data_IF_615538884026
#
_entry.id   IF_615538884026
#
_cell.length_a   1.000
_cell.length_b   1.000
_cell.length_c   1.000
_cell.angle_alpha   90.00
_cell.angle_beta   90.00
_cell.angle_gamma   90.00
#
_symmetry.space_group_name_H-M   'P 1'
#
loop_
_entity.id
_entity.type
_entity.pdbx_description
1 polymer ?
#
# COMPACT_ATOMS: atom_id res chain seq x y z
N UNK A 1 -12.16 0.53 -1.31
CA UNK A 1 -11.76 -1.00 -1.02
C UNK A 1 -11.62 -1.53 0.19
N UNK A 2 -11.45 -0.69 1.26
CA UNK A 2 -11.13 -1.12 2.89
C UNK A 2 -12.41 -2.30 3.52
N UNK A 3 -13.51 -2.26 3.02
CA UNK A 3 -14.78 -2.54 3.40
C UNK A 3 -14.40 -3.97 2.68
N UNK A 4 -13.98 -3.77 1.38
CA UNK A 4 -13.90 -5.73 0.44
C UNK A 4 -12.76 -6.20 1.61
N UNK A 5 -11.72 -5.53 1.57
CA UNK A 5 -10.26 -5.86 2.77
C UNK A 5 -11.24 -6.87 3.76
N UNK A 6 -12.36 -5.92 4.30
CA UNK A 6 -13.09 -6.76 5.68
C UNK A 6 -13.48 -8.08 5.17
N UNK A 7 -14.20 -8.30 3.97
CA UNK A 7 -14.54 -9.31 3.70
C UNK A 7 -13.84 -10.55 3.47
N UNK A 8 -12.76 -9.87 2.63
CA UNK A 8 -11.96 -11.08 2.44
C UNK A 8 -10.95 -11.38 3.78
N UNK A 9 -10.73 -11.14 4.76
CA UNK A 9 -10.16 -11.26 5.57
C UNK A 9 -11.35 -12.14 6.73
N UNK A 10 -12.36 -11.80 6.79
CA UNK A 10 -13.58 -12.48 7.40
C UNK A 10 -13.90 -14.27 6.58
N UNK A 11 -13.50 -14.36 5.00
CA UNK A 11 -13.92 -15.10 4.30
C UNK A 11 -12.65 -16.35 4.72
N UNK A 12 -11.50 -16.01 5.04
CA UNK A 12 -10.60 -16.87 5.43
C UNK A 12 -10.82 -17.21 6.95
N UNK A 13 -11.27 -16.39 7.92
CA UNK A 13 -11.68 -16.95 9.21
C UNK A 13 -10.46 -16.20 9.96
N UNK A 14 -10.04 -15.83 9.86
CA UNK A 14 -8.90 -14.88 9.96
C UNK A 14 -9.13 -14.14 11.60
N UNK A 15 -8.81 -14.05 12.90
CA UNK A 15 -9.60 -13.40 14.06
C UNK A 15 -8.60 -12.46 14.51
N UNK A 16 -7.25 -12.54 14.44
CA UNK A 16 -6.28 -11.33 14.55
C UNK A 16 -6.16 -10.46 13.53
N UNK A 17 -5.90 -9.26 13.84
CA UNK A 17 -5.72 -8.04 13.01
C UNK A 17 -4.72 -8.30 11.81
N UNK A 18 -4.97 -7.88 10.87
CA UNK A 18 -4.29 -7.77 9.50
C UNK A 18 -4.21 -6.80 8.94
N UNK A 19 -3.24 -6.75 7.83
CA UNK A 19 -2.92 -5.21 7.15
C UNK A 19 -2.96 -6.25 6.05
N UNK A 20 -3.64 -5.37 4.81
CA UNK A 20 -3.61 -5.66 3.45
C UNK A 20 -3.00 -4.15 2.92
N UNK A 21 -1.87 -4.30 2.01
CA UNK A 21 -0.85 -3.26 1.69
C UNK A 21 -0.97 -3.34 0.33
N UNK A 22 -1.54 -2.57 -0.62
CA UNK A 22 -1.95 -2.34 -1.84
C UNK A 22 -0.06 -1.44 -2.47
N UNK A 23 0.98 -1.84 -3.19
CA UNK A 23 1.75 -1.32 -3.82
C UNK A 23 1.59 -1.45 -5.05
N UNK A 24 0.89 -0.38 -5.46
CA UNK A 24 0.36 0.79 -6.67
C UNK A 24 1.55 1.14 -7.46
N UNK A 25 1.55 2.59 -7.65
CA UNK A 25 2.20 3.73 -7.80
C UNK A 25 2.16 4.80 -6.56
N UNK A 26 1.11 4.61 -5.78
CA UNK A 26 1.18 5.03 -4.09
C UNK A 26 0.99 3.68 -3.63
N UNK A 27 1.54 3.87 -2.48
CA UNK A 27 1.33 2.78 -1.26
C UNK A 27 0.25 3.23 -0.90
N UNK A 28 -0.87 1.90 -0.44
CA UNK A 28 -1.61 2.33 0.73
C UNK A 28 -2.47 0.80 1.48
N UNK A 29 -2.75 1.33 2.33
CA UNK A 29 -2.76 0.46 3.50
C UNK A 29 -3.90 -0.31 4.01
N UNK A 30 -4.88 -0.98 4.11
CA UNK A 30 -6.01 -1.54 4.61
C UNK A 30 -5.25 -2.18 6.31
N UNK A 31 -5.83 -1.36 7.49
CA UNK A 31 -5.65 -2.53 8.93
C UNK A 31 -7.49 -2.66 8.61
N UNK A 32 -7.31 -4.38 9.30
CA UNK A 32 -8.51 -4.90 9.36
C UNK A 32 -8.65 -5.54 11.06
N UNK A 33 -9.24 -5.32 12.20
CA UNK A 33 -9.79 -5.98 13.03
C UNK A 33 -11.53 -6.71 12.84
N UNK A 34 -10.99 -8.23 12.53
CA UNK A 34 -12.21 -8.70 11.89
C UNK A 34 -12.94 -8.93 13.33
N UNK A 35 -12.99 -8.73 14.46
CA UNK A 35 -14.24 -9.01 15.21
C UNK A 35 -14.90 -7.80 16.01
N UNK A 36 -14.14 -6.29 15.58
CA UNK A 36 -14.68 -5.33 16.00
C UNK A 36 -15.88 -5.42 14.93
N UNK A 37 -16.75 -4.07 15.31
CA UNK A 37 -17.40 -3.61 13.96
C UNK A 37 -16.49 -2.41 12.59
N UNK A 38 -17.28 -2.36 11.37
CA UNK A 38 -16.31 -1.86 10.59
C UNK A 38 -15.64 -0.49 10.69
N UNK A 39 -17.05 0.56 11.61
CA UNK A 39 -16.35 1.95 12.35
C UNK A 39 -15.12 1.50 12.96
N UNK A 40 -14.77 0.49 13.88
CA UNK A 40 -14.03 0.35 15.08
C UNK A 40 -12.55 -0.39 13.89
N UNK A 41 -13.05 -1.44 13.43
CA UNK A 41 -11.90 -2.31 13.25
C UNK A 41 -11.72 -2.19 11.26
N UNK A 42 -12.11 -0.88 11.09
CA UNK A 42 -11.25 -1.03 9.92
C UNK A 42 -10.35 0.82 9.81
N UNK A 43 -9.20 0.75 9.28
CA UNK A 43 -8.49 1.85 9.37
C UNK A 43 -7.95 1.69 7.68
N UNK A 44 -8.15 3.11 6.74
CA UNK A 44 -7.33 2.83 5.50
C UNK A 44 -6.72 4.05 5.26
N UNK A 45 -5.39 3.91 4.76
CA UNK A 45 -4.73 5.45 4.67
C UNK A 45 -3.48 5.26 3.28
N UNK A 46 -2.59 6.20 2.98
CA UNK A 46 -1.51 6.12 2.18
C UNK A 46 -0.71 6.18 2.65
N UNK A 47 0.43 5.07 2.23
CA UNK A 47 1.75 4.69 3.77
C UNK A 47 2.65 5.83 2.73
N UNK A 48 2.97 6.03 1.63
CA UNK A 48 3.91 6.85 0.69
C UNK A 48 3.82 6.57 -0.61
N UNK A 49 5.18 6.93 -1.30
CA UNK A 49 5.41 6.54 -2.44
C UNK A 49 5.13 4.77 -2.62
N UNK A 50 4.68 4.30 -3.64
CA UNK A 50 5.63 2.66 -4.02
C UNK A 50 5.91 2.48 -5.59
N UNK A 51 5.91 2.12 -6.42
CA UNK A 51 5.92 2.28 -7.92
C UNK A 51 6.24 3.01 -8.69
N UNK A 52 5.58 4.21 -8.56
CA UNK A 52 5.73 5.19 -9.28
C UNK A 52 7.19 5.91 -9.40
N UNK A 53 7.57 6.27 -8.51
CA UNK A 53 9.18 6.97 -8.66
C UNK A 53 9.99 6.24 -8.95
N UNK A 54 9.53 4.84 -8.93
CA UNK A 54 11.07 3.66 -9.28
C UNK A 54 10.79 3.67 -11.07
N UNK A 55 9.34 3.33 -11.05
CA UNK A 55 9.20 3.19 -12.77
C UNK A 55 9.61 4.50 -13.22
N UNK A 56 9.27 5.74 -13.00
CA UNK A 56 9.22 7.32 -13.81
C UNK A 56 11.33 7.17 -13.68
N UNK A 57 11.87 6.75 -12.59
CA UNK A 57 13.24 7.05 -12.37
C UNK A 57 14.05 5.63 -13.73
N UNK A 58 13.20 4.76 -13.87
CA UNK A 58 14.26 3.31 -14.63
C UNK A 58 13.70 4.12 -16.05
N UNK A 59 12.31 4.75 -16.03
CA UNK A 59 11.55 5.44 -17.58
C UNK A 59 13.37 6.18 -18.11
N UNK A 60 13.06 7.03 -17.60
CA UNK A 60 14.23 8.37 -17.89
C UNK A 60 15.44 7.87 -17.80
N UNK A 61 15.81 7.30 -17.02
CA UNK A 61 17.44 6.70 -17.11
C UNK A 61 17.82 5.98 -18.28
N UNK A 62 17.19 4.66 -18.37
CA UNK A 62 17.32 3.50 -19.21
C UNK A 62 15.98 2.80 -19.80
N UNK A 63 15.38 3.94 -20.07
CA UNK A 63 13.72 3.72 -20.95
C UNK A 63 12.88 2.11 -20.43
N UNK A 64 13.29 1.78 -19.44
CA UNK A 64 12.70 0.60 -18.91
C UNK A 64 11.24 0.89 -17.59
N UNK A 65 10.28 0.36 -17.66
CA UNK A 65 8.96 1.07 -17.57
C UNK A 65 8.55 0.66 -15.70
N UNK A 66 9.58 -1.00 -15.33
CA UNK A 66 9.67 -1.18 -14.10
C UNK A 66 10.71 -1.94 -13.88
N UNK A 67 10.95 -2.21 -12.65
CA UNK A 67 12.61 -2.91 -12.21
C UNK A 67 11.89 -4.40 -12.01
N UNK A 68 12.07 -5.10 -13.31
CA UNK A 68 11.62 -6.89 -13.23
C UNK A 68 12.18 -7.57 -12.35
N UNK A 69 11.24 -8.21 -11.49
CA UNK A 69 12.11 -8.99 -10.27
C UNK A 69 12.72 -8.57 -9.07
N UNK A 70 12.75 -6.87 -9.37
CA UNK A 70 14.14 -5.95 -8.44
C UNK A 70 15.28 -6.25 -8.69
N UNK A 71 15.78 -6.55 -9.94
CA UNK A 71 17.01 -7.03 -10.09
C UNK A 71 17.97 -6.04 -10.43
N UNK A 72 17.39 -4.75 -10.68
CA UNK A 72 18.32 -3.29 -10.53
C UNK A 72 18.38 -2.59 -9.19
N UNK A 73 17.53 -2.74 -8.92
CA UNK A 73 17.67 -2.61 -6.81
C UNK A 73 18.24 -3.63 -6.41
N UNK A 74 18.66 -4.81 -6.61
CA UNK A 74 19.05 -6.00 -6.02
C UNK A 74 20.64 -5.76 -6.16
N UNK A 75 21.34 -5.10 -7.30
CA UNK A 75 22.74 -4.35 -7.25
C UNK A 75 23.26 -3.31 -6.94
N UNK A 76 22.34 -2.44 -6.81
CA UNK A 76 22.23 -0.98 -6.07
C UNK A 76 22.84 -0.98 -4.61
N UNK A 77 23.41 0.22 -3.89
CA UNK A 77 23.80 0.48 -2.52
C UNK A 77 22.54 1.34 -2.52
N UNK A 78 22.22 1.58 -0.87
CA UNK A 78 21.11 2.13 -0.51
C UNK A 78 21.99 3.02 0.21
N UNK A 79 21.45 5.14 -0.31
CA UNK A 79 21.76 5.79 0.49
C UNK A 79 20.85 5.86 1.29
N UNK A 80 21.50 5.45 2.34
CA UNK A 80 20.54 5.77 4.12
C UNK A 80 20.72 7.45 4.50
N UNK A 81 20.86 8.20 4.12
CA UNK A 81 20.90 9.69 4.59
C UNK A 81 19.60 10.24 3.75
N UNK A 82 19.28 9.84 2.31
CA UNK A 82 18.36 10.06 1.40
C UNK A 82 17.06 9.39 2.10
N UNK A 83 17.42 8.48 2.56
CA UNK A 83 15.61 7.31 2.98
C UNK A 83 15.64 8.28 4.27
N UNK A 84 16.25 8.66 5.30
CA UNK A 84 16.15 9.59 6.58
C UNK A 84 15.29 10.90 5.65
N UNK A 85 15.96 11.93 4.98
CA UNK A 85 15.81 13.12 4.72
C UNK A 85 14.30 12.90 4.23
N UNK A 86 14.01 11.63 3.60
CA UNK A 86 12.49 11.56 2.55
C UNK A 86 12.14 11.37 4.14
N UNK A 87 11.91 10.36 4.56
CA UNK A 87 10.97 10.37 6.19
C UNK A 87 11.29 11.59 7.09
N UNK A 88 11.68 12.49 7.06
CA UNK A 88 11.20 13.56 7.71
C UNK A 88 10.39 14.86 7.59
N UNK A 89 9.49 14.13 6.22
CA UNK A 89 8.54 14.57 5.75
C UNK A 89 7.34 14.31 6.84
N UNK A 90 6.70 15.47 7.18
CA UNK A 90 5.60 15.45 8.07
C UNK A 90 4.48 14.67 7.96
N UNK A 91 4.62 14.31 6.12
CA UNK A 91 3.19 13.02 6.11
C UNK A 91 3.34 11.91 7.15
N UNK A 92 4.58 11.44 7.32
CA UNK A 92 5.17 10.34 8.09
C UNK A 92 3.95 10.13 9.37
N UNK A 93 4.47 11.55 9.92
CA UNK A 93 3.93 11.78 11.39
C UNK A 93 2.56 11.76 11.70
N UNK A 94 1.83 12.29 10.31
CA UNK A 94 0.12 12.53 10.24
C UNK A 94 -0.34 11.81 10.45
N UNK A 95 -1.50 11.63 11.60
CA UNK A 95 -2.00 10.48 11.77
C UNK A 95 -3.28 10.25 10.89
N UNK A 96 -3.38 9.35 10.45
CA UNK A 96 -5.27 8.48 9.61
C UNK A 96 -6.32 9.81 9.95
N UNK A 97 -7.55 9.27 9.14
CA UNK A 97 -7.07 9.35 7.47
C UNK A 97 -6.51 10.42 7.28
N UNK A 98 -5.86 9.63 5.88
CA UNK A 98 -4.35 10.98 5.06
C UNK A 98 -4.43 10.07 3.61
N UNK A 99 -4.24 10.87 2.77
CA UNK A 99 -4.01 10.13 1.21
C UNK A 99 -2.86 11.05 0.75
N UNK A 100 -2.62 10.58 -0.44
CA UNK A 100 -1.44 11.03 -1.34
C UNK A 100 -1.83 11.31 -2.73
N UNK A 101 -1.40 12.17 -3.50
CA UNK A 101 -1.53 12.13 -5.00
C UNK A 101 0.07 11.23 -5.49
N UNK A 102 0.09 11.17 -6.77
CA UNK A 102 1.01 10.72 -7.35
C UNK A 102 2.31 11.81 -7.26
N UNK A 103 2.10 13.07 -7.62
CA UNK A 103 2.61 14.23 -7.37
C UNK A 103 3.41 14.49 -6.37
N UNK A 104 3.28 14.00 -5.42
CA UNK A 104 3.54 14.18 -4.12
C UNK A 104 4.87 14.10 -3.65
N UNK A 105 5.59 13.18 -4.68
CA UNK A 105 6.48 11.95 -4.57
C UNK A 105 7.50 12.59 -6.06
N UNK A 106 7.26 13.67 -6.86
CA UNK A 106 8.09 14.17 -8.32
C UNK A 106 9.47 14.07 -7.62
N UNK A 107 10.02 14.80 -6.46
CA UNK A 107 11.27 15.72 -5.57
C UNK A 107 12.03 14.04 -5.69
N UNK A 108 11.14 12.86 -5.32
CA UNK A 108 12.29 11.83 -5.30
C UNK A 108 13.35 11.20 -6.56
N UNK A 109 13.23 11.93 -7.66
CA UNK A 109 13.88 11.40 -8.31
C UNK A 109 15.37 12.08 -8.72
N UNK A 110 14.96 13.45 -8.23
CA UNK A 110 15.47 15.03 -7.74
C UNK A 110 16.69 14.41 -6.92
N UNK A 111 16.22 13.60 -5.71
CA UNK A 111 17.06 13.38 -4.95
C UNK A 111 17.96 12.47 -4.95
N UNK A 112 17.77 11.21 -6.19
CA UNK A 112 18.22 10.44 -6.61
C UNK A 112 19.18 10.62 -7.87
N UNK A 113 19.09 11.78 -8.32
CA UNK A 113 19.79 12.16 -9.60
C UNK A 113 21.34 12.12 -9.57
N UNK A 114 22.17 12.37 -8.19
CA UNK A 114 23.48 11.94 -8.74
C UNK A 114 23.97 10.47 -8.30
N UNK A 115 22.97 9.43 -8.03
CA UNK A 115 23.20 7.66 -8.04
C UNK A 115 23.47 7.36 -9.52
N UNK A 116 24.56 6.26 -9.57
CA UNK A 116 23.87 5.73 -10.38
C UNK A 116 23.23 5.04 -10.58
N UNK A 117 22.07 4.30 -11.79
CA UNK A 117 20.86 3.81 -11.58
C UNK A 117 20.69 2.38 -10.65
N UNK A 118 21.28 1.66 -10.40
CA UNK A 118 21.09 0.50 -9.72
C UNK A 118 21.01 1.08 -8.14
N UNK A 119 22.04 2.34 -7.64
CA UNK A 119 22.07 2.62 -6.74
C UNK A 119 20.85 3.64 -6.01
N UNK A 120 19.85 4.23 -7.65
CA UNK A 120 18.97 5.20 -7.03
C UNK A 120 17.92 4.08 -7.04
N UNK A 121 17.72 2.89 -8.15
CA UNK A 121 16.40 1.87 -8.04
C UNK A 121 16.40 1.24 -6.29
N UNK A 122 17.82 0.61 -5.95
CA UNK A 122 17.57 0.60 -4.58
C UNK A 122 17.06 1.44 -3.20
N UNK A 123 17.96 2.64 -3.54
CA UNK A 123 17.33 4.03 -2.37
C UNK A 123 16.05 4.19 -2.84
N UNK A 124 15.27 4.08 -3.66
CA UNK A 124 13.89 4.38 -3.56
C UNK A 124 12.72 3.53 -3.39
N UNK A 125 13.61 1.80 -3.43
CA UNK A 125 13.17 0.60 -2.84
C UNK A 125 13.00 0.68 -1.32
N UNK A 126 14.32 1.13 -1.18
CA UNK A 126 14.44 1.32 0.75
C UNK A 126 13.41 2.18 1.32
N UNK A 127 13.10 3.58 0.19
CA UNK A 127 12.16 4.42 0.67
C UNK A 127 10.92 3.85 0.68
N UNK A 128 10.58 2.80 -0.44
CA UNK A 128 9.01 2.18 0.00
C UNK A 128 9.22 1.81 1.27
N UNK A 129 9.72 0.12 1.46
CA UNK A 129 9.81 -0.45 2.51
C UNK A 129 9.86 0.37 3.65
N UNK A 130 10.86 1.56 4.03
CA UNK A 130 10.63 2.56 5.52
C UNK A 130 9.32 3.29 5.44
N UNK A 131 8.62 3.87 4.58
CA UNK A 131 7.38 4.42 4.60
C UNK A 131 6.41 3.34 4.58
N UNK A 132 6.16 2.31 4.14
CA UNK A 132 4.90 0.87 4.49
C UNK A 132 5.61 0.86 6.41
N UNK A 133 6.81 0.61 6.74
CA UNK A 133 6.83 0.36 8.10
C UNK A 133 6.74 1.73 9.17
N UNK A 134 6.74 3.26 8.77
CA UNK A 134 6.04 4.25 9.37
C UNK A 134 4.77 3.98 9.52
N UNK A 135 3.89 3.57 8.42
CA UNK A 135 2.64 3.76 8.31
C UNK A 135 2.16 2.20 9.65
N UNK A 136 2.76 1.29 9.61
CA UNK A 136 2.41 0.52 10.05
C UNK A 136 2.53 0.56 12.05
N UNK A 137 3.56 1.94 12.17
CA UNK A 137 3.35 2.34 13.84
C UNK A 137 2.22 3.37 14.04
N UNK A 138 1.77 3.82 12.99
CA UNK A 138 0.33 4.76 12.90
C UNK A 138 -0.89 4.04 13.30
N UNK A 139 -0.75 2.58 13.88
CA UNK A 139 -2.02 1.45 13.49
C UNK A 139 -2.17 1.04 14.85
N UNK A 140 -3.24 0.98 15.18
CA UNK A 140 -3.50 0.30 17.16
C UNK A 140 -3.26 -0.38 17.40
N UNK A 141 -2.59 -1.50 16.74
CA UNK A 141 -1.75 -2.71 16.81
C UNK A 141 -1.28 -3.15 15.94
N UNK A 142 -0.02 -3.72 16.13
CA UNK A 142 0.52 -4.27 14.74
C UNK A 142 0.04 -5.53 14.91
N UNK A 143 0.27 -5.31 13.51
CA UNK A 143 -0.65 -6.62 12.18
C UNK A 143 0.22 -7.98 12.54
N UNK A 144 -0.31 -9.00 12.52
CA UNK A 144 0.46 -10.33 12.86
C UNK A 144 0.65 -10.44 11.22
N UNK A 145 0.04 -10.32 10.31
CA UNK A 145 0.25 -10.76 8.56
C UNK A 145 0.36 -9.26 8.16
N UNK A 146 0.84 -9.16 7.17
CA UNK A 146 0.78 -7.97 5.99
C UNK A 146 0.62 -8.58 4.51
N UNK A 147 -0.43 -8.87 4.33
CA UNK A 147 -1.38 -9.28 2.55
C UNK A 147 -0.64 -8.47 1.37
N UNK A 148 0.65 -8.70 1.21
CA UNK A 148 1.13 -7.57 -0.10
C UNK A 148 0.21 -8.37 -1.14
N UNK A 149 -0.34 -6.92 -1.77
CA UNK A 149 -0.79 -6.79 -3.74
C UNK A 149 -0.69 -5.39 -4.14
N UNK A 150 -1.36 -5.53 -5.71
CA UNK A 150 -0.60 -4.43 -6.47
C UNK A 150 0.74 -5.15 -7.06
N UNK A 151 1.09 -4.24 -8.08
CA UNK A 151 2.03 -4.74 -8.77
C UNK A 151 3.71 -4.80 -8.19
N UNK A 152 3.93 -4.29 -7.54
CA UNK A 152 4.77 -4.37 -6.24
C UNK A 152 5.32 -5.64 -5.83
N UNK A 153 3.81 -6.44 -4.96
CA UNK A 153 4.50 -8.10 -4.75
C UNK A 153 5.65 -8.61 -5.77
N UNK A 154 5.73 -8.58 -7.26
CA UNK A 154 6.34 -9.15 -8.05
C UNK A 154 7.78 -8.79 -8.42
N UNK A 155 7.88 -7.57 -7.30
CA UNK A 155 9.07 -7.05 -7.12
C UNK A 155 9.90 -8.22 -5.80
N UNK A 156 10.67 -8.96 -6.24
CA UNK A 156 11.53 -9.96 -5.52
C UNK A 156 12.08 -9.03 -4.30
N UNK A 157 12.97 -8.28 -4.64
CA UNK A 157 13.85 -7.45 -3.74
C UNK A 157 13.06 -6.38 -3.14
N UNK A 158 11.86 -5.54 -3.28
CA UNK A 158 11.18 -4.99 -2.46
C UNK A 158 10.44 -6.12 -1.62
N UNK A 159 9.75 -7.25 -1.64
CA UNK A 159 9.21 -7.90 -0.95
C UNK A 159 10.31 -8.41 -0.29
N UNK A 160 11.32 -9.16 -0.36
CA UNK A 160 12.72 -9.36 0.60
C UNK A 160 12.91 -8.03 1.64
N UNK A 161 13.37 -6.81 1.09
CA UNK A 161 13.44 -5.88 2.19
C UNK A 161 12.38 -5.64 2.94
N UNK A 162 11.23 -6.26 2.70
CA UNK A 162 9.66 -5.97 3.55
C UNK A 162 9.70 -6.89 4.70
N UNK A 163 10.39 -8.46 4.16
CA UNK A 163 10.26 -9.19 5.04
C UNK A 163 11.21 -9.28 5.95
N UNK A 164 12.48 -8.30 5.87
CA UNK A 164 13.61 -8.25 6.64
C UNK A 164 13.02 -7.12 7.68
N UNK A 165 12.61 -5.80 6.71
CA UNK A 165 12.44 -4.86 7.94
C UNK A 165 11.11 -4.59 8.81
N UNK A 166 10.10 -5.35 8.62
CA UNK A 166 8.70 -5.24 8.81
C UNK A 166 8.72 -6.51 9.77
N UNK A 167 7.94 -6.20 10.90
CA UNK A 167 8.01 -7.35 12.09
C UNK A 167 6.75 -7.95 12.39
N UNK A 168 6.16 -8.30 11.12
CA UNK A 168 5.40 -9.54 10.91
C UNK A 168 5.41 -10.24 9.48
N UNK A 169 4.48 -11.10 9.51
CA UNK A 169 4.58 -11.98 8.30
C UNK A 169 4.18 -11.52 6.97
N UNK A 170 5.06 -11.15 6.13
CA UNK A 170 4.77 -10.85 4.74
C UNK A 170 4.23 -12.07 3.53
N UNK A 171 3.18 -11.39 3.36
CA UNK A 171 2.44 -12.51 2.50
C UNK A 171 1.83 -12.12 1.44
N UNK A 172 2.23 -13.00 0.46
CA UNK A 172 1.91 -12.32 -1.08
C UNK A 172 -0.12 -12.77 -1.06
N UNK A 173 -0.78 -11.94 -1.23
CA UNK A 173 -2.69 -12.33 -1.43
C UNK A 173 -2.85 -13.61 -2.34
N UNK A 174 -1.92 -13.69 -3.24
CA UNK A 174 -1.96 -15.01 -4.33
C UNK A 174 -1.65 -16.35 -3.49
N UNK A 175 -1.08 -16.75 -2.41
CA UNK A 175 -0.55 -17.56 -1.99
C UNK A 175 -1.82 -17.82 -0.55
N UNK A 176 -2.71 -16.79 -0.37
CA UNK A 176 -3.61 -16.81 0.06
C UNK A 176 -5.32 -17.63 -0.58
N UNK A 177 -5.45 -17.70 -1.70
CA UNK A 177 -6.43 -17.91 -2.44
C UNK A 177 -6.84 -16.58 -3.05
N UNK A 178 -6.21 -15.25 -2.86
CA UNK A 178 -6.85 -14.25 -3.87
C UNK A 178 -5.86 -14.22 -4.83
N UNK A 179 -6.85 -13.44 -6.41
CA UNK A 179 -5.81 -13.52 -7.44
C UNK A 179 -5.44 -11.47 -7.05
N UNK A 180 -4.51 -11.46 -7.04
CA UNK A 180 -3.79 -9.93 -6.59
C UNK A 180 -3.74 -9.29 -7.52
N UNK A 181 -4.22 -9.47 -9.05
CA UNK A 181 -4.42 -8.52 -10.18
C UNK A 181 -5.52 -8.53 -10.45
N UNK A 182 -6.74 -9.15 -9.48
CA UNK A 182 -8.03 -9.04 -9.63
C UNK A 182 -8.98 -8.47 -8.49
N UNK A 183 -7.87 -8.09 -7.27
CA UNK A 183 -8.47 -7.55 -6.04
C UNK A 183 -8.99 -6.15 -6.18
N UNK A 184 -8.65 -5.45 -7.10
CA UNK A 184 -9.08 -4.02 -7.46
C UNK A 184 -10.53 -4.17 -8.18
N UNK A 185 -10.75 -5.04 -9.00
CA UNK A 185 -12.12 -5.67 -9.81
C UNK A 185 -12.87 -6.23 -8.72
N UNK A 186 -12.25 -7.18 -8.31
CA UNK A 186 -13.83 -7.45 -7.27
C UNK A 186 -13.89 -7.13 -5.90
N UNK A 187 -12.87 -5.48 -5.68
CA UNK A 187 -13.46 -4.73 -4.64
C UNK A 187 -14.92 -4.04 -5.13
N UNK A 188 -14.52 -3.63 -6.70
CA UNK A 188 -15.80 -2.96 -7.20
C UNK A 188 -16.82 -3.30 -7.52
N UNK A 189 -16.91 -4.95 -7.74
CA UNK A 189 -17.82 -5.34 -7.80
C UNK A 189 -18.57 -5.83 -6.62
N UNK A 190 -17.54 -5.28 -5.38
CA UNK A 190 -18.44 -5.90 -4.17
C UNK A 190 -19.13 -4.70 -3.21
N UNK A 191 -18.25 -3.49 -3.98
CA UNK A 191 -19.14 -2.49 -3.90
C UNK A 191 -20.65 -1.71 -4.41
N UNK A 192 -20.23 -2.14 -5.63
CA UNK A 192 -21.51 -2.28 -6.17
C UNK A 192 -22.91 -3.45 -5.61
N UNK A 193 -22.66 -4.20 -5.27
CA UNK A 193 -23.68 -5.26 -4.26
C UNK A 193 -24.18 -4.28 -3.37
N UNK A 194 -22.86 -3.81 -2.41
CA UNK A 194 -23.19 -2.96 -1.19
C UNK A 194 -24.12 -1.69 -1.34
N UNK A 195 -23.91 -0.66 -2.50
CA UNK A 195 -24.48 0.02 -2.94
C UNK A 195 -25.88 -0.01 -3.36
N UNK A 196 -26.65 -1.84 -3.85
CA UNK A 196 -27.18 -1.91 -4.16
C UNK A 196 -28.64 -2.22 -3.27
N UNK A 197 -27.68 -3.00 -2.04
CA UNK A 197 -28.05 -3.52 -0.77
C UNK A 197 -27.98 -2.23 0.14
N UNK A 198 -28.36 -1.20 -0.34
CA UNK A 198 -28.65 0.08 0.80
C UNK A 198 -27.08 0.08 2.16
N UNK A 199 -25.90 -0.58 1.93
CA UNK A 199 -25.28 -0.93 2.66
C UNK A 199 -24.27 -0.25 3.02
N UNK A 200 -23.21 0.47 3.66
CA UNK A 200 -22.39 1.63 3.84
C UNK A 200 -21.21 1.12 3.05
N UNK A 201 -20.43 1.77 2.32
CA UNK A 201 -19.27 1.42 1.11
C UNK A 201 -17.90 2.43 1.87
N UNK A 202 -18.24 3.38 2.62
CA UNK A 202 -16.98 3.76 3.24
C UNK A 202 -17.23 4.03 4.98
N UNK A 203 -16.43 4.54 5.72
CA UNK A 203 -16.54 4.45 6.85
C UNK A 203 -15.37 5.54 7.26
N UNK A 204 -15.47 6.14 8.73
CA UNK A 204 -14.74 7.47 9.16
C UNK A 204 -13.25 7.47 9.16
N UNK A 205 -12.86 5.94 9.46
CA UNK A 205 -11.40 5.85 9.79
C UNK A 205 -10.74 5.60 8.31
N UNK A 206 -11.66 5.32 6.99
CA UNK A 206 -11.08 5.18 5.93
C UNK A 206 -10.91 6.18 4.97
N UNK A 207 -11.87 7.02 5.10
CA UNK A 207 -11.66 8.41 4.11
C UNK A 207 -12.10 9.34 4.91
N UNK A 208 -12.34 9.31 6.33
CA UNK A 208 -12.67 10.90 6.98
C UNK A 208 -13.89 11.30 6.95
N UNK A 209 -15.06 10.37 6.30
CA UNK A 209 -16.16 11.01 6.13
C UNK A 209 -17.18 11.04 8.11
N UNK A 210 -18.05 11.75 8.10
CA UNK A 210 -18.26 11.64 9.63
C UNK A 210 -19.07 10.24 9.98
N UNK A 211 -19.68 9.65 9.18
CA UNK A 211 -20.03 8.87 9.87
C UNK A 211 -20.16 7.05 8.81
N UNK A 212 -20.70 5.90 8.65
CA UNK A 212 -20.81 5.39 7.74
C UNK A 212 -21.46 5.68 6.66
N UNK A 213 -21.15 5.45 5.03
CA UNK A 213 -21.50 6.41 4.37
C UNK A 213 -22.38 5.44 3.42
N UNK A 214 -23.29 5.49 2.63
CA UNK A 214 -23.76 5.01 1.43
C UNK A 214 -22.91 5.96 -0.14
N UNK A 215 -23.13 5.44 -0.68
CA UNK A 215 -22.75 5.96 -2.45
C UNK A 215 -22.64 4.38 -3.51
N UNK A 216 -22.58 5.23 -4.64
CA UNK A 216 -22.61 4.85 -6.12
C UNK A 216 -24.00 5.23 -6.65
N UNK A 217 -24.44 5.47 -7.63
CA UNK A 217 -25.46 5.68 -8.59
C UNK A 217 -26.01 4.70 -9.34
N UNK A 218 -27.04 3.78 -9.19
CA UNK A 218 -27.35 3.35 -9.89
C UNK A 218 -27.80 4.10 -11.19
N UNK A 219 -27.31 3.47 -12.51
CA UNK A 219 -27.66 3.69 -14.27
C UNK A 219 -28.65 2.50 -14.09
N UNK A 220 -30.04 2.95 -14.83
CA UNK A 220 -31.19 2.28 -15.28
C UNK A 220 -30.77 2.88 -16.58
N UNK A 221 -30.42 2.12 -17.58
CA UNK A 221 -30.75 1.72 -18.87
C UNK A 221 -32.12 1.23 -19.22
#
# INVERSE_FOLDING_TARGET
CPIYHRAMVRFIKISKPVVILNLGGVGNLTWVDPVKPPEDGLIAFDTGPANAPLNDCLMDRIGQSFDRDGLIASEGNIENDIVKTFLNNPYFSKRPPKSLDRGNFAQLNDMVSNLNTADAAATLTAIIVASVHQALKLLPSFPTQVWVTGGGRKNLELMRQLKIKVPADIVEIDQIGFDGDMVEAQAFAYLAVRSMRGLPITFPKTTGVPAPMLGGVRSIS
#
